data_IF_750553783542
#
_entry.id   IF_750553783542
#
_cell.length_a   1.000
_cell.length_b   1.000
_cell.length_c   1.000
_cell.angle_alpha   90.00
_cell.angle_beta   90.00
_cell.angle_gamma   90.00
#
_symmetry.space_group_name_H-M   'P 1'
#
loop_
_entity.id
_entity.type
_entity.pdbx_description
1 polymer ?
#
# COMPACT_ATOMS: atom_id res chain seq x y z
N UNK A 1 8.84 24.76 44.47
CA UNK A 1 7.97 24.32 43.65
C UNK A 1 8.12 25.01 41.94
N UNK A 2 8.61 23.88 41.49
CA UNK A 2 9.12 24.18 39.65
C UNK A 2 7.50 24.19 38.76
N UNK A 3 7.32 24.95 38.18
CA UNK A 3 5.79 24.72 37.39
C UNK A 3 6.55 23.99 35.97
N UNK A 4 6.12 22.67 35.97
CA UNK A 4 6.02 21.79 35.13
C UNK A 4 5.25 22.38 33.96
N UNK A 5 5.51 23.01 32.89
CA UNK A 5 5.19 23.14 31.55
C UNK A 5 4.75 22.20 30.71
N UNK A 6 3.74 21.85 30.80
CA UNK A 6 2.94 20.29 30.01
C UNK A 6 3.58 21.35 28.19
N UNK A 7 4.20 21.33 27.58
CA UNK A 7 4.57 21.51 26.01
C UNK A 7 4.06 20.51 25.50
N UNK A 8 3.33 20.88 24.66
CA UNK A 8 2.54 20.84 23.27
C UNK A 8 3.06 19.43 22.45
N UNK A 9 2.46 18.14 22.59
CA UNK A 9 3.06 17.26 22.18
C UNK A 9 2.94 16.64 20.68
N UNK A 10 2.63 17.39 20.06
CA UNK A 10 2.11 17.19 18.68
C UNK A 10 3.52 16.98 17.52
N UNK A 11 4.44 16.90 18.23
CA UNK A 11 5.89 16.09 17.20
C UNK A 11 6.73 15.64 18.11
N UNK A 12 6.77 14.47 18.47
CA UNK A 12 7.57 13.52 19.24
C UNK A 12 8.20 12.58 18.36
N UNK A 13 9.67 13.40 17.81
CA UNK A 13 10.25 12.64 16.61
C UNK A 13 11.77 12.76 17.55
N UNK A 14 11.98 13.45 18.27
CA UNK A 14 13.00 13.92 19.05
C UNK A 14 12.79 14.54 20.63
N UNK A 15 12.30 14.28 21.76
CA UNK A 15 11.92 15.02 22.79
C UNK A 15 12.97 14.86 23.69
N UNK A 16 13.49 16.36 23.92
CA UNK A 16 14.76 16.68 25.14
C UNK A 16 13.85 16.92 25.94
N UNK A 17 14.10 15.87 27.35
CA UNK A 17 13.40 16.52 28.26
C UNK A 17 14.28 16.61 29.70
N UNK A 18 14.22 17.62 30.04
CA UNK A 18 15.29 18.20 30.86
C UNK A 18 14.52 18.03 32.10
N UNK A 19 15.49 17.47 33.09
CA UNK A 19 15.16 16.66 34.40
C UNK A 19 16.54 17.30 34.89
N UNK A 20 16.29 18.16 36.12
CA UNK A 20 17.39 19.03 36.42
C UNK A 20 18.56 19.51 36.07
N UNK A 21 19.58 18.70 35.93
CA UNK A 21 20.79 19.71 35.44
C UNK A 21 21.39 18.75 34.75
N UNK A 22 20.69 17.77 34.02
CA UNK A 22 20.96 16.73 33.26
C UNK A 22 19.99 16.83 31.99
N UNK A 23 20.36 16.68 30.54
CA UNK A 23 19.58 16.44 29.68
C UNK A 23 19.33 15.05 29.26
N UNK A 24 18.86 14.77 29.22
CA UNK A 24 17.98 13.00 28.95
C UNK A 24 16.95 13.14 27.79
N UNK A 25 18.27 12.71 26.29
CA UNK A 25 17.82 12.66 24.65
C UNK A 25 16.66 11.41 25.39
N UNK A 26 15.40 11.50 24.95
CA UNK A 26 14.85 10.28 24.61
C UNK A 26 14.29 9.68 23.51
N UNK A 27 15.10 8.98 22.97
CA UNK A 27 14.78 8.78 21.45
C UNK A 27 13.89 7.53 21.75
N UNK A 28 12.77 7.68 21.36
CA UNK A 28 11.63 7.06 20.82
C UNK A 28 11.63 6.62 19.35
N UNK A 29 12.09 5.37 19.27
CA UNK A 29 11.70 4.66 17.84
C UNK A 29 10.45 5.03 17.13
N UNK A 30 11.06 5.58 15.84
CA UNK A 30 9.43 5.70 14.89
C UNK A 30 9.12 4.56 14.78
N UNK A 31 7.56 4.43 14.95
CA UNK A 31 6.89 3.06 15.04
C UNK A 31 6.71 2.97 13.37
N UNK A 32 7.43 2.61 12.79
CA UNK A 32 7.04 2.40 11.23
C UNK A 32 6.04 1.57 10.76
N UNK A 33 4.67 1.85 10.63
CA UNK A 33 3.70 0.61 10.37
C UNK A 33 3.98 0.13 9.09
N UNK A 34 4.06 -0.84 9.24
CA UNK A 34 4.11 -1.80 7.61
C UNK A 34 2.41 -2.37 7.36
N UNK A 35 2.22 -1.77 6.35
CA UNK A 35 0.77 -2.24 6.10
C UNK A 35 0.58 -3.74 5.30
N UNK A 36 -0.17 -4.78 5.86
CA UNK A 36 -0.41 -5.91 6.22
C UNK A 36 -2.20 -6.24 5.45
N UNK A 37 -2.24 -5.75 4.26
CA UNK A 37 -4.34 -5.45 4.45
C UNK A 37 -4.15 -7.28 3.08
N UNK A 38 -3.35 -7.66 2.19
CA UNK A 38 -4.03 -8.36 1.44
C UNK A 38 -4.63 -9.46 2.05
N UNK A 39 -6.50 -9.65 1.67
CA UNK A 39 -7.20 -10.43 2.05
C UNK A 39 -6.40 -12.00 1.37
N UNK A 40 -6.85 -13.35 2.52
CA UNK A 40 -6.50 -14.54 2.43
C UNK A 40 -6.80 -15.25 0.68
N UNK A 41 -6.19 -15.58 0.40
CA UNK A 41 -6.56 -16.25 -1.20
C UNK A 41 -7.66 -17.56 -0.55
N UNK A 42 -8.62 -17.36 -1.77
CA UNK A 42 -9.91 -18.58 -1.82
C UNK A 42 -9.21 -20.06 -1.22
N UNK A 43 -9.60 -20.87 -0.33
CA UNK A 43 -9.26 -21.77 0.48
C UNK A 43 -9.25 -23.51 -0.80
N UNK A 44 -10.38 -22.95 -1.24
CA UNK A 44 -10.58 -23.71 -2.30
C UNK A 44 -9.85 -23.89 -3.92
N UNK A 45 -9.36 -22.86 -4.24
CA UNK A 45 -8.24 -22.22 -5.32
C UNK A 45 -7.93 -23.56 -6.12
N UNK A 46 -7.88 -23.77 -7.26
CA UNK A 46 -7.25 -25.06 -7.87
C UNK A 46 -7.23 -24.89 -9.49
N UNK A 47 -6.62 -25.53 -10.25
CA UNK A 47 -5.82 -25.39 -11.16
C UNK A 47 -5.31 -24.11 -11.20
N UNK A 48 -4.88 -23.68 -12.70
CA UNK A 48 -4.26 -22.58 -13.54
C UNK A 48 -2.78 -22.79 -12.43
N UNK A 49 -2.23 -23.66 -12.43
CA UNK A 49 -0.62 -23.82 -11.58
C UNK A 49 0.23 -22.84 -12.75
N UNK A 50 0.11 -23.85 -14.15
CA UNK A 50 1.29 -22.63 -15.24
C UNK A 50 0.89 -21.71 -15.27
N UNK A 51 -0.02 -21.15 -15.31
CA UNK A 51 -0.12 -19.38 -15.37
C UNK A 51 0.09 -18.71 -14.16
N UNK A 52 -0.05 -19.37 -13.54
CA UNK A 52 0.45 -18.82 -11.53
C UNK A 52 2.09 -18.59 -12.06
N UNK A 53 2.73 -19.90 -12.49
CA UNK A 53 4.28 -20.14 -12.13
C UNK A 53 4.71 -19.48 -13.57
N UNK A 54 4.16 -18.99 -14.62
CA UNK A 54 4.02 -17.72 -15.40
C UNK A 54 4.32 -16.58 -15.18
N UNK A 55 2.83 -16.35 -14.39
CA UNK A 55 2.95 -14.63 -14.01
C UNK A 55 4.32 -14.22 -12.68
N UNK A 56 4.11 -15.08 -12.12
CA UNK A 56 5.69 -15.16 -11.08
C UNK A 56 7.29 -15.34 -11.84
N UNK A 57 7.47 -16.35 -12.72
CA UNK A 57 8.33 -15.49 -13.11
C UNK A 57 8.65 -14.78 -14.04
N UNK A 58 7.86 -13.73 -14.85
CA UNK A 58 7.33 -12.90 -15.13
C UNK A 58 8.34 -11.65 -14.14
N UNK A 59 7.12 -11.36 -12.84
CA UNK A 59 7.90 -10.58 -12.17
C UNK A 59 8.92 -10.96 -11.58
N UNK A 60 9.34 -12.38 -11.04
CA UNK A 60 10.55 -11.95 -10.77
C UNK A 60 12.18 -12.03 -11.63
N UNK A 61 11.48 -12.38 -12.83
CA UNK A 61 12.74 -13.22 -13.70
C UNK A 61 12.75 -11.71 -14.29
N UNK A 62 11.63 -10.66 -15.36
CA UNK A 62 11.72 -10.00 -15.76
C UNK A 62 11.44 -8.36 -15.42
N UNK A 63 10.95 -8.59 -14.28
CA UNK A 63 11.29 -7.20 -13.09
C UNK A 63 9.93 -6.54 -14.02
N UNK A 64 8.59 -7.31 -13.83
CA UNK A 64 7.58 -6.93 -14.28
C UNK A 64 7.08 -6.20 -13.01
N UNK A 65 6.78 -4.72 -13.15
CA UNK A 65 6.13 -3.90 -12.16
C UNK A 65 4.35 -3.55 -12.41
N UNK A 66 4.05 -3.83 -12.87
CA UNK A 66 2.51 -4.06 -13.24
C UNK A 66 2.06 -5.45 -13.80
N UNK A 67 1.49 -6.24 -12.97
CA UNK A 67 0.23 -7.32 -14.00
C UNK A 67 -1.08 -7.37 -13.78
N UNK A 68 -0.97 -7.14 -14.91
CA UNK A 68 -2.77 -6.97 -15.33
C UNK A 68 -3.64 -8.13 -15.48
N UNK A 69 -4.49 -8.35 -15.36
CA UNK A 69 -4.86 -10.18 -14.91
C UNK A 69 -6.64 -9.50 -15.87
N UNK A 70 -6.72 -9.28 -16.91
CA UNK A 70 -8.16 -9.25 -17.58
C UNK A 70 -8.96 -10.32 -18.07
N UNK A 71 -10.06 -10.40 -18.04
CA UNK A 71 -11.12 -11.51 -19.07
C UNK A 71 -12.78 -11.01 -18.68
N UNK A 72 -13.27 -11.87 -18.81
CA UNK A 72 -14.82 -12.08 -18.38
C UNK A 72 -14.87 -11.70 -16.69
N UNK A 73 -16.37 -11.27 -16.49
CA UNK A 73 -16.59 -11.00 -14.92
C UNK A 73 -16.57 -12.00 -14.94
N UNK A 74 -16.50 -12.49 -13.12
CA UNK A 74 -16.89 -14.01 -12.59
C UNK A 74 -15.38 -15.42 -13.05
N UNK A 75 -14.75 -15.43 -13.92
CA UNK A 75 -13.26 -16.00 -13.99
C UNK A 75 -12.35 -16.43 -13.25
N UNK A 76 -12.67 -15.94 -12.03
CA UNK A 76 -11.69 -15.73 -10.76
C UNK A 76 -10.29 -14.74 -10.75
N UNK A 77 -10.82 -13.78 -11.90
CA UNK A 77 -9.83 -12.93 -11.48
C UNK A 77 -8.71 -12.58 -10.47
N UNK A 78 -9.95 -12.08 -9.47
CA UNK A 78 -9.63 -11.77 -7.77
C UNK A 78 -9.01 -12.93 -7.66
N UNK A 79 -9.39 -14.27 -7.57
CA UNK A 79 -8.69 -15.25 -6.68
C UNK A 79 -7.69 -15.41 -7.50
N UNK A 80 -7.18 -15.69 -8.39
CA UNK A 80 -6.02 -15.51 -8.93
C UNK A 80 -4.67 -14.68 -8.77
N UNK A 81 -5.31 -13.63 -8.82
CA UNK A 81 -4.79 -12.22 -8.43
C UNK A 81 -4.14 -12.68 -6.66
N UNK A 82 -5.25 -12.99 -5.75
CA UNK A 82 -4.84 -13.03 -3.99
C UNK A 82 -3.81 -14.46 -4.38
N UNK A 83 -3.87 -15.42 -4.98
CA UNK A 83 -3.05 -16.50 -4.88
C UNK A 83 -1.81 -16.16 -5.25
N UNK A 84 -2.07 -15.34 -6.49
CA UNK A 84 -0.40 -14.80 -7.24
C UNK A 84 0.47 -13.74 -6.16
N UNK A 85 -0.22 -13.00 -5.30
CA UNK A 85 0.01 -12.09 -4.27
C UNK A 85 0.68 -12.56 -3.42
N UNK A 86 -0.33 -13.63 -2.95
CA UNK A 86 0.24 -14.49 -1.20
C UNK A 86 1.62 -15.35 -2.04
N UNK A 87 1.62 -15.59 -3.00
CA UNK A 87 2.89 -16.43 -3.64
C UNK A 87 4.41 -15.13 -3.43
N UNK A 88 4.15 -14.06 -3.74
CA UNK A 88 5.03 -12.95 -3.90
C UNK A 88 5.31 -12.11 -2.84
N UNK A 89 4.30 -12.30 -1.67
CA UNK A 89 4.23 -11.33 -0.55
C UNK A 89 5.78 -11.69 0.27
N UNK A 90 6.43 -12.96 0.09
CA UNK A 90 7.61 -12.69 0.57
C UNK A 90 8.72 -11.51 -0.14
N UNK A 91 8.30 -11.45 -1.40
CA UNK A 91 9.42 -10.65 -1.98
C UNK A 91 9.42 -8.71 -2.05
N UNK A 92 7.78 -8.67 -1.14
CA UNK A 92 7.72 -6.97 -0.69
C UNK A 92 7.82 -7.27 0.44
N UNK A 93 8.68 -7.26 1.44
CA UNK A 93 8.72 -7.24 3.14
C UNK A 93 8.42 -5.69 3.79
N UNK A 94 8.35 -4.47 2.48
CA UNK A 94 8.06 -3.58 3.35
C UNK A 94 6.30 -2.63 3.13
N UNK A 95 5.85 -4.68 2.62
CA UNK A 95 3.97 -4.02 3.01
C UNK A 95 3.08 -4.57 1.97
N UNK A 96 2.30 -4.73 2.12
CA UNK A 96 1.08 -5.16 0.52
C UNK A 96 -0.20 -4.90 1.28
N UNK A 97 -0.84 -3.86 0.39
CA UNK A 97 -1.44 -2.82 0.10
C UNK A 97 -2.65 -3.09 -0.80
N UNK A 98 -3.79 -3.38 -0.19
CA UNK A 98 -5.05 -3.97 -0.96
C UNK A 98 -6.53 -3.23 -1.01
N UNK A 99 -6.55 -2.76 -1.96
CA UNK A 99 -8.15 -1.95 -2.52
C UNK A 99 -8.99 -2.41 -3.47
N UNK A 100 -10.01 -2.77 -3.08
CA UNK A 100 -11.31 -2.43 -4.19
C UNK A 100 -11.62 -1.59 -4.74
N UNK A 101 -11.16 -1.64 -5.67
CA UNK A 101 -11.69 0.03 -6.46
C UNK A 101 -13.54 -0.35 -7.21
N UNK A 102 -14.01 -0.92 -6.83
CA UNK A 102 -15.62 -1.26 -7.25
C UNK A 102 -15.63 -0.72 -8.59
N UNK A 103 -15.03 -1.28 -9.87
CA UNK A 103 -15.22 -0.38 -10.93
C UNK A 103 -16.51 -0.92 -11.70
N UNK A 104 -17.12 -2.15 -11.50
CA UNK A 104 -18.03 -2.96 -12.36
C UNK A 104 -19.38 -2.75 -11.34
N UNK A 105 -19.49 -1.13 -10.20
CA UNK A 105 -20.47 -0.60 -9.40
C UNK A 105 -20.67 0.58 -10.14
N UNK A 106 -21.92 1.11 -10.16
CA UNK A 106 -22.43 2.14 -10.18
C UNK A 106 -21.92 3.58 -9.74
N UNK A 107 -20.89 3.44 -8.52
CA UNK A 107 -20.10 3.67 -7.69
C UNK A 107 -18.90 3.53 -7.69
N UNK A 108 -18.27 4.01 -8.41
CA UNK A 108 -16.41 3.38 -8.54
C UNK A 108 -15.83 4.56 -7.67
N UNK A 109 -14.94 3.74 -6.95
CA UNK A 109 -14.09 4.55 -6.02
C UNK A 109 -12.84 5.47 -6.88
N UNK A 110 -13.02 6.66 -6.35
CA UNK A 110 -12.34 7.96 -7.16
C UNK A 110 -10.71 7.66 -7.16
N UNK A 111 -10.08 7.68 -8.10
CA UNK A 111 -8.38 7.74 -7.75
C UNK A 111 -8.33 8.92 -6.69
N UNK A 112 -8.37 9.98 -6.18
CA UNK A 112 -8.50 10.93 -4.97
C UNK A 112 -8.90 9.58 -3.98
N UNK A 113 -9.86 9.25 -3.51
CA UNK A 113 -10.11 8.48 -1.77
C UNK A 113 -8.82 7.29 -2.01
N UNK A 114 -8.79 6.76 -3.36
CA UNK A 114 -8.13 5.10 -3.08
C UNK A 114 -6.87 5.81 -2.89
N UNK A 115 -6.28 6.84 -3.53
CA UNK A 115 -4.97 7.22 -3.03
C UNK A 115 -4.74 7.81 -1.66
N UNK A 116 -6.32 8.40 -1.03
CA UNK A 116 -6.44 8.81 0.72
C UNK A 116 -6.30 7.40 1.60
N UNK A 117 -6.62 6.05 1.12
CA UNK A 117 -6.94 5.03 1.52
C UNK A 117 -5.18 4.01 1.41
N UNK A 118 -4.96 4.02 0.70
CA UNK A 118 -3.44 3.75 0.45
C UNK A 118 -2.56 4.78 1.39
N UNK A 119 -2.64 6.36 1.41
CA UNK A 119 -1.91 6.98 1.88
C UNK A 119 -1.42 6.97 3.68
N UNK A 120 -3.37 6.83 4.26
CA UNK A 120 -3.61 6.26 5.64
C UNK A 120 -3.16 5.00 5.89
N UNK A 121 -2.38 4.04 5.36
CA UNK A 121 -2.26 2.32 5.37
C UNK A 121 -0.39 3.25 6.07
N UNK A 122 0.20 3.83 5.90
CA UNK A 122 1.51 3.85 6.37
C UNK A 122 1.37 5.30 7.67
N UNK A 123 0.14 6.62 7.13
CA UNK A 123 0.03 7.49 7.94
C UNK A 123 -1.35 7.97 8.18
N UNK A 124 -1.68 6.84 8.92
CA UNK A 124 -3.22 7.04 9.50
C UNK A 124 -3.68 8.29 9.87
N UNK A 125 -3.29 9.23 10.32
CA UNK A 125 -3.16 10.86 10.99
C UNK A 125 -3.27 11.62 10.25
N UNK A 126 -2.76 11.61 8.70
CA UNK A 126 -2.26 12.81 8.03
C UNK A 126 -3.21 13.30 7.84
N UNK A 127 -2.89 14.78 8.09
CA UNK A 127 -3.65 15.84 7.11
C UNK A 127 -3.68 15.64 5.25
N UNK A 128 -4.52 15.14 4.71
CA UNK A 128 -4.55 14.85 3.76
C UNK A 128 -4.99 16.30 2.02
N UNK A 129 -4.67 16.45 1.28
CA UNK A 129 -4.64 17.32 0.46
C UNK A 129 -6.54 16.77 -0.20
N UNK A 130 -7.29 17.70 -0.87
CA UNK A 130 -8.25 16.78 -1.85
C UNK A 130 -7.42 16.85 -3.13
N UNK A 131 -6.46 17.55 -3.61
CA UNK A 131 -6.14 17.20 -5.01
C UNK A 131 -5.63 16.12 -5.09
N UNK A 132 -5.75 15.67 -6.45
CA UNK A 132 -5.54 14.01 -6.62
C UNK A 132 -3.77 14.34 -7.04
N UNK A 133 -3.51 14.93 -7.66
CA UNK A 133 -1.99 15.47 -8.15
C UNK A 133 -1.02 15.13 -7.25
N UNK A 134 -1.10 15.90 -5.98
CA UNK A 134 -0.72 15.95 -4.64
C UNK A 134 -0.91 14.68 -3.40
N UNK A 135 -2.20 14.30 -3.66
CA UNK A 135 -2.16 13.41 -3.62
C UNK A 135 -0.91 12.02 -4.13
N UNK A 136 -0.93 12.02 -5.69
CA UNK A 136 -0.17 11.26 -6.06
C UNK A 136 1.32 11.39 -5.39
N UNK A 137 1.56 12.16 -5.98
CA UNK A 137 3.35 12.76 -5.19
C UNK A 137 3.59 12.50 -3.76
N UNK A 138 2.83 12.48 -2.74
CA UNK A 138 2.66 12.04 -1.48
C UNK A 138 3.17 10.39 -1.48
N UNK A 139 1.90 9.91 -2.01
CA UNK A 139 1.47 8.06 -2.25
C UNK A 139 2.81 7.57 -2.86
N UNK A 140 3.32 8.35 -3.95
CA UNK A 140 4.92 7.96 -4.52
C UNK A 140 6.43 8.17 -4.08
N UNK A 141 5.94 9.07 -2.48
CA UNK A 141 6.63 9.06 -2.12
C UNK A 141 7.07 8.38 -0.92
N UNK A 142 6.04 7.97 -0.29
CA UNK A 142 6.02 7.36 0.61
C UNK A 142 6.30 5.51 -0.12
N UNK A 143 6.34 5.41 -1.21
CA UNK A 143 6.31 4.11 -1.46
C UNK A 143 7.97 4.26 -2.11
N UNK A 144 8.85 5.14 -2.59
CA UNK A 144 9.69 5.19 -3.37
C UNK A 144 10.88 4.39 -2.37
N UNK A 145 11.56 3.53 -3.51
CA UNK A 145 12.76 2.66 -2.70
C UNK A 145 11.85 1.21 -1.35
N UNK A 146 11.25 1.23 -1.25
CA UNK A 146 9.99 0.18 -0.91
C UNK A 146 9.70 -0.78 -1.52
N UNK A 147 9.88 -2.02 -1.46
CA UNK A 147 9.29 -3.44 -1.93
C UNK A 147 8.43 -3.69 -1.37
N UNK A 148 7.11 -3.12 -2.29
CA UNK A 148 5.37 -2.73 -1.66
C UNK A 148 4.59 -3.70 -2.56
N UNK A 149 3.77 -4.42 -2.53
CA UNK A 149 3.08 -4.91 -3.52
C UNK A 149 1.81 -4.22 -3.03
N UNK A 150 1.28 -3.53 -3.94
CA UNK A 150 -0.01 -2.97 -3.86
C UNK A 150 -1.37 -3.50 -5.48
N UNK A 151 -2.14 -4.51 -4.53
CA UNK A 151 -3.43 -5.04 -5.59
C UNK A 151 -4.44 -4.09 -5.46
N UNK A 152 -4.99 -3.73 -6.70
CA UNK A 152 -6.07 -2.91 -7.05
C UNK A 152 -7.13 -3.62 -8.08
N UNK A 153 -7.94 -4.11 -6.91
CA UNK A 153 -9.07 -5.14 -7.29
C UNK A 153 -10.10 -4.25 -7.94
N UNK A 154 -10.96 -5.42 -8.70
CA UNK A 154 -12.23 -4.70 -9.57
C UNK A 154 -11.84 -3.25 -10.42
N UNK A 155 -10.98 -3.04 -11.35
CA UNK A 155 -10.51 -1.62 -11.54
C UNK A 155 -11.36 -1.60 -12.88
N UNK A 156 -11.94 0.08 -13.04
CA UNK A 156 -12.82 0.14 -14.30
C UNK A 156 -11.80 0.17 -15.58
N UNK A 157 -10.93 0.91 -15.46
CA UNK A 157 -9.93 1.29 -16.77
C UNK A 157 -8.77 1.79 -16.26
N UNK A 158 -8.25 2.12 -17.39
CA UNK A 158 -6.90 2.86 -17.02
C UNK A 158 -6.36 3.71 -16.08
N UNK A 159 -8.04 4.90 -16.28
CA UNK A 159 -7.71 6.10 -16.05
C UNK A 159 -7.70 5.77 -14.70
N UNK A 160 -8.74 5.48 -14.16
CA UNK A 160 -8.85 5.08 -12.38
C UNK A 160 -7.53 4.46 -11.93
N UNK A 161 -6.94 3.35 -12.50
CA UNK A 161 -5.54 3.11 -11.81
C UNK A 161 -4.24 3.68 -12.03
N UNK A 162 -4.31 4.91 -13.07
CA UNK A 162 -3.30 5.46 -13.34
C UNK A 162 -2.31 5.96 -12.16
N UNK A 163 -2.89 6.90 -11.48
CA UNK A 163 -2.46 7.45 -10.60
C UNK A 163 -2.10 6.31 -9.30
N UNK A 164 -2.64 5.33 -9.27
CA UNK A 164 -2.06 4.39 -7.98
C UNK A 164 -1.37 3.14 -8.67
N UNK A 165 -0.31 3.74 -9.20
CA UNK A 165 0.60 2.89 -9.68
C UNK A 165 2.10 2.89 -9.51
N UNK A 166 2.37 2.39 -8.51
CA UNK A 166 3.86 2.14 -7.16
C UNK A 166 5.02 2.88 -8.03
N UNK A 167 5.92 3.87 -7.55
CA UNK A 167 7.00 3.80 -8.65
C UNK A 167 7.87 2.21 -8.10
N UNK A 168 8.94 2.41 -8.99
CA UNK A 168 10.04 0.94 -8.94
C UNK A 168 10.61 1.35 -6.96
N UNK A 169 10.69 -0.26 -6.72
CA UNK A 169 10.56 -1.30 -6.77
C UNK A 169 9.45 -2.06 -6.80
N UNK A 170 8.20 -1.48 -6.41
CA UNK A 170 6.86 -1.68 -6.41
C UNK A 170 6.34 -2.86 -7.09
N UNK A 171 5.23 -3.49 -7.07
CA UNK A 171 4.88 -4.18 -8.15
C UNK A 171 3.11 -4.20 -7.51
N UNK A 172 2.66 -3.66 -8.53
CA UNK A 172 1.09 -3.31 -9.05
C UNK A 172 0.46 -5.00 -9.49
N UNK A 173 -0.46 -5.64 -9.17
CA UNK A 173 -1.35 -6.43 -9.21
C UNK A 173 -2.80 -5.41 -9.37
N UNK A 174 -3.14 -6.09 -10.88
CA UNK A 174 -4.49 -5.30 -11.56
C UNK A 174 -5.64 -6.18 -11.72
N UNK A 175 -6.88 -6.17 -11.59
CA UNK A 175 -7.67 -7.26 -11.98
C UNK A 175 -9.28 -6.15 -12.44
#
# INVERSE_FOLDING_TARGET
MGDIHTGDFSNINNSIINIGSGNVEVHIPELKLIPHQLPDPPADFVGRAAELDELCAAVQTQGALICGLTGLGGVGKTALGLVLASRLKAHYPDGQLYIHLRGASNNPVTPAAALEQLIRAFEPVARLPEDVDQLAAIYRTLLTGKHILVFLDDARDAAQVRALLPPRPALAIVT
#
